data_IF_518779433295
#
_entry.id   IF_518779433295
#
_cell.length_a   1.000
_cell.length_b   1.000
_cell.length_c   1.000
_cell.angle_alpha   90.00
_cell.angle_beta   90.00
_cell.angle_gamma   90.00
#
_symmetry.space_group_name_H-M   'P 1'
#
loop_
_entity.id
_entity.type
_entity.pdbx_description
1 polymer ?
#
# COMPACT_ATOMS: atom_id res chain seq x y z
N UNK A 1 5.26 12.10 -18.81
CA UNK A 1 3.80 12.46 -18.98
C UNK A 1 3.41 13.31 -17.13
N UNK A 2 3.21 14.52 -17.10
CA UNK A 2 2.50 14.39 -15.79
C UNK A 2 1.19 13.82 -15.55
N UNK A 3 1.06 13.14 -14.81
CA UNK A 3 -0.01 12.30 -13.98
C UNK A 3 -1.06 13.15 -14.51
N UNK A 4 -2.04 12.09 -14.91
CA UNK A 4 -3.35 12.50 -15.52
C UNK A 4 -4.13 12.68 -13.94
N UNK A 5 -4.53 13.94 -13.27
CA UNK A 5 -5.45 13.96 -12.00
C UNK A 5 -6.77 13.34 -12.33
N UNK A 6 -7.32 12.67 -11.15
CA UNK A 6 -8.73 12.41 -10.92
C UNK A 6 -9.65 13.25 -10.92
N UNK A 7 -10.99 13.07 -11.44
CA UNK A 7 -12.07 13.56 -10.71
C UNK A 7 -12.56 12.84 -9.57
N UNK A 8 -12.56 14.04 -8.54
CA UNK A 8 -12.79 13.49 -7.58
C UNK A 8 -14.16 13.56 -6.59
N UNK A 9 -15.21 12.73 -6.47
CA UNK A 9 -16.54 12.64 -5.73
C UNK A 9 -16.35 12.73 -4.58
N UNK A 10 -16.85 13.80 -3.77
CA UNK A 10 -16.88 13.93 -2.57
C UNK A 10 -18.46 13.64 -2.21
N UNK A 11 -18.46 12.49 -1.33
CA UNK A 11 -19.87 12.40 -0.55
C UNK A 11 -20.34 13.82 0.74
N UNK A 12 -21.65 14.00 0.15
CA UNK A 12 -22.01 15.20 1.16
C UNK A 12 -22.48 14.77 2.59
N UNK A 13 -22.07 15.75 3.56
CA UNK A 13 -21.82 15.87 5.10
C UNK A 13 -22.89 15.61 5.83
N UNK A 14 -23.59 15.38 7.11
CA UNK A 14 -24.47 15.17 7.63
C UNK A 14 -24.62 16.58 8.33
N UNK A 15 -23.87 17.27 9.18
CA UNK A 15 -23.69 18.59 9.13
C UNK A 15 -23.24 19.58 8.20
N UNK A 16 -24.59 20.44 8.38
CA UNK A 16 -24.15 22.15 7.58
C UNK A 16 -24.78 22.90 7.98
N UNK A 17 -24.56 24.19 7.28
CA UNK A 17 -24.55 25.71 7.71
C UNK A 17 -26.30 25.59 7.76
N UNK A 18 -27.22 26.58 8.48
CA UNK A 18 -28.17 26.91 8.46
C UNK A 18 -29.05 27.27 7.88
N UNK A 19 -28.20 28.11 6.94
CA UNK A 19 -28.27 29.39 5.65
C UNK A 19 -27.93 28.77 4.32
N UNK A 20 -28.23 29.20 2.93
CA UNK A 20 -28.11 28.77 2.03
C UNK A 20 -26.30 29.36 1.79
N UNK A 21 -25.55 28.11 0.84
CA UNK A 21 -24.25 28.47 0.87
C UNK A 21 -23.86 27.78 -0.54
N UNK A 22 -22.71 27.81 -0.99
CA UNK A 22 -22.00 27.48 -1.89
C UNK A 22 -21.87 25.92 -1.48
N UNK A 23 -22.68 24.60 -2.28
CA UNK A 23 -21.80 23.45 -1.88
C UNK A 23 -20.83 23.06 -1.32
N UNK A 24 -19.63 23.54 -1.55
CA UNK A 24 -18.20 23.63 -0.81
C UNK A 24 -18.11 24.12 0.17
N UNK A 25 -19.47 25.04 0.94
CA UNK A 25 -19.22 25.71 2.14
C UNK A 25 -20.21 25.57 3.37
N UNK A 26 -21.28 24.51 2.59
CA UNK A 26 -22.19 24.28 3.21
C UNK A 26 -21.88 23.30 4.41
N UNK A 27 -21.84 22.25 3.89
CA UNK A 27 -21.17 21.11 4.91
C UNK A 27 -19.85 21.07 5.53
N UNK A 28 -20.37 21.07 6.86
CA UNK A 28 -18.87 21.93 8.06
C UNK A 28 -18.44 20.40 8.77
N UNK A 29 -18.83 19.32 8.52
CA UNK A 29 -18.24 17.69 9.02
C UNK A 29 -16.38 18.30 8.56
N UNK A 30 -15.49 17.73 9.78
CA UNK A 30 -14.19 17.72 9.24
C UNK A 30 -14.00 16.46 8.58
N UNK A 31 -14.83 15.09 8.17
CA UNK A 31 -14.30 14.40 7.54
C UNK A 31 -14.75 15.17 5.82
N UNK A 32 -16.01 15.43 5.73
CA UNK A 32 -16.26 17.08 4.31
C UNK A 32 -14.78 17.36 4.26
N UNK A 33 -14.43 18.69 5.11
CA UNK A 33 -13.45 19.25 4.67
C UNK A 33 -12.19 18.77 4.11
N UNK A 34 -11.86 17.69 5.02
CA UNK A 34 -10.59 16.96 4.38
C UNK A 34 -10.65 16.41 3.29
N UNK A 35 -11.85 15.79 3.18
CA UNK A 35 -12.21 15.00 1.35
C UNK A 35 -12.19 16.10 0.73
N UNK A 36 -12.98 17.40 0.71
CA UNK A 36 -12.65 18.78 0.05
C UNK A 36 -11.14 19.37 -0.29
N UNK A 37 -10.41 19.11 1.03
CA UNK A 37 -9.21 19.27 0.94
C UNK A 37 -8.34 18.44 -0.09
N UNK A 38 -8.52 17.21 -0.07
CA UNK A 38 -7.95 16.21 -0.71
C UNK A 38 -8.48 16.48 -2.40
N UNK A 39 -9.46 17.06 -2.66
CA UNK A 39 -9.98 17.18 -3.60
C UNK A 39 -9.54 18.16 -5.00
N UNK A 40 -9.17 19.24 -3.77
CA UNK A 40 -8.93 20.62 -4.35
C UNK A 40 -7.37 20.43 -4.67
N UNK A 41 -6.57 19.91 -3.32
CA UNK A 41 -4.63 19.09 -3.97
C UNK A 41 -4.79 17.89 -4.69
N UNK A 42 -5.75 17.03 -5.31
CA UNK A 42 -5.27 16.19 -6.08
C UNK A 42 -6.26 15.99 -7.47
N UNK A 43 -7.49 16.38 -7.16
CA UNK A 43 -8.26 16.65 -7.91
C UNK A 43 -7.70 16.97 -9.65
N UNK A 44 -8.29 17.12 -10.52
CA UNK A 44 -8.52 17.65 -11.85
C UNK A 44 -9.70 18.50 -11.65
N UNK A 45 -10.44 18.07 -11.28
CA UNK A 45 -12.00 18.17 -11.14
C UNK A 45 -12.57 17.67 -9.96
N UNK A 46 -13.80 18.57 -9.29
CA UNK A 46 -14.43 17.47 -8.27
C UNK A 46 -15.72 18.44 -8.06
N UNK A 47 -16.55 17.10 -7.61
CA UNK A 47 -17.99 17.28 -7.54
C UNK A 47 -18.38 16.72 -5.89
N UNK A 48 -19.60 17.08 -5.46
CA UNK A 48 -20.31 16.42 -4.24
C UNK A 48 -21.53 15.60 -4.61
N UNK A 49 -21.46 14.74 -4.01
CA UNK A 49 -22.45 13.84 -4.54
C UNK A 49 -23.40 14.06 -2.71
N UNK A 50 -24.73 14.35 -3.56
CA UNK A 50 -25.20 14.33 -2.61
C UNK A 50 -26.97 13.46 -2.95
N UNK A 51 -26.97 13.13 -1.40
CA UNK A 51 -28.41 12.38 -1.55
C UNK A 51 -29.48 13.00 -2.76
N UNK A 52 -30.01 13.94 -2.43
CA UNK A 52 -30.78 14.78 -2.92
C UNK A 52 -30.30 15.50 -4.03
N UNK A 53 -29.66 16.31 -4.27
CA UNK A 53 -29.21 16.81 -5.09
C UNK A 53 -28.65 16.24 -6.40
N UNK A 54 -28.08 14.80 -6.51
CA UNK A 54 -27.27 14.11 -7.19
C UNK A 54 -25.82 14.48 -7.06
N UNK A 55 -25.03 15.18 -8.50
CA UNK A 55 -24.11 15.59 -9.10
C UNK A 55 -23.83 16.72 -8.45
N UNK A 56 -23.13 17.72 -7.76
CA UNK A 56 -23.57 19.11 -7.25
C UNK A 56 -21.62 19.82 -7.58
N UNK A 57 -21.94 20.70 -8.11
CA UNK A 57 -20.59 21.59 -8.45
C UNK A 57 -20.24 22.31 -7.36
N UNK A 58 -19.32 22.43 -6.64
CA UNK A 58 -18.96 23.33 -5.99
C UNK A 58 -19.08 24.60 -4.95
N UNK A 59 -19.43 25.25 -6.64
CA UNK A 59 -19.72 26.68 -6.81
C UNK A 59 -21.61 26.52 -6.50
N UNK A 60 -22.30 25.78 -6.60
CA UNK A 60 -23.72 25.84 -6.75
C UNK A 60 -24.47 25.94 -5.30
N UNK A 61 -25.34 27.01 -5.28
CA UNK A 61 -25.89 27.62 -4.27
C UNK A 61 -26.64 26.56 -3.45
N UNK A 62 -27.05 25.93 -2.09
CA UNK A 62 -27.76 24.77 -2.03
C UNK A 62 -28.76 25.51 -0.62
N UNK A 63 -29.83 25.57 -0.54
CA UNK A 63 -30.67 25.09 0.85
C UNK A 63 -30.14 23.50 1.66
N UNK A 64 -29.86 24.01 2.84
CA UNK A 64 -29.78 23.10 4.06
C UNK A 64 -31.06 22.27 4.12
N UNK A 65 -30.83 21.07 4.18
CA UNK A 65 -31.81 19.84 3.61
C UNK A 65 -31.12 18.51 4.91
N UNK A 66 -32.14 17.67 5.05
CA UNK A 66 -31.88 16.49 5.51
C UNK A 66 -32.36 15.18 4.76
N UNK A 67 -31.46 14.70 3.92
CA UNK A 67 -31.91 13.33 3.30
C UNK A 67 -30.72 12.56 3.56
N UNK A 68 -30.54 11.03 4.12
CA UNK A 68 -29.49 10.37 3.74
C UNK A 68 -30.06 9.05 3.09
N UNK A 69 -29.06 8.96 2.54
CA UNK A 69 -29.23 7.75 1.28
C UNK A 69 -29.22 6.64 1.76
N UNK A 70 -28.37 6.73 2.95
CA UNK A 70 -28.34 5.41 3.97
C UNK A 70 -29.92 4.78 4.20
N UNK A 71 -30.69 5.81 4.50
CA UNK A 71 -32.29 5.48 5.12
C UNK A 71 -32.55 4.64 3.60
N UNK A 72 -32.82 4.96 2.42
CA UNK A 72 -33.28 4.65 1.14
C UNK A 72 -33.18 3.38 1.03
N UNK A 73 -34.76 2.88 0.46
CA UNK A 73 -34.59 1.58 -0.41
C UNK A 73 -33.67 1.18 -1.12
N UNK A 74 -33.11 0.14 -1.29
CA UNK A 74 -32.17 -0.36 -2.40
C UNK A 74 -32.75 0.07 -3.97
N UNK A 75 -33.75 -0.11 -3.94
CA UNK A 75 -34.15 0.41 -5.67
C UNK A 75 -34.07 2.25 -5.58
N UNK A 76 -34.32 2.86 -4.75
CA UNK A 76 -34.09 4.40 -4.66
C UNK A 76 -32.52 4.32 -4.63
N UNK A 77 -31.82 3.96 -3.85
CA UNK A 77 -30.22 3.80 -3.87
C UNK A 77 -29.54 3.76 -5.36
N UNK A 78 -30.26 2.59 -5.83
CA UNK A 78 -29.93 2.02 -7.39
C UNK A 78 -30.62 3.10 -8.70
N UNK A 79 -31.37 4.28 -8.37
CA UNK A 79 -32.24 5.19 -8.83
C UNK A 79 -30.83 6.44 -8.93
N UNK A 80 -30.93 6.54 -7.89
CA UNK A 80 -29.91 7.60 -7.32
C UNK A 80 -28.62 7.26 -8.11
N UNK A 81 -27.75 6.24 -8.41
CA UNK A 81 -26.99 5.38 -8.74
C UNK A 81 -26.90 5.80 -10.28
N UNK A 82 -27.91 5.45 -11.10
CA UNK A 82 -28.08 5.57 -12.27
C UNK A 82 -28.35 7.53 -12.28
N UNK A 83 -28.97 8.05 -11.20
CA UNK A 83 -28.84 9.62 -11.76
C UNK A 83 -27.66 10.23 -11.72
N UNK A 84 -26.38 9.88 -10.68
CA UNK A 84 -25.08 10.25 -11.03
C UNK A 84 -24.69 9.66 -12.18
N UNK A 85 -24.68 8.69 -12.74
CA UNK A 85 -23.99 8.31 -13.70
C UNK A 85 -24.76 8.93 -15.37
N UNK A 86 -26.33 9.38 -15.11
CA UNK A 86 -26.49 10.41 -16.19
C UNK A 86 -25.53 11.88 -16.22
N UNK A 87 -25.70 12.15 -14.78
CA UNK A 87 -24.95 13.58 -14.30
C UNK A 87 -23.66 13.52 -14.98
N UNK A 88 -22.99 12.15 -15.17
CA UNK A 88 -21.27 12.41 -15.22
C UNK A 88 -21.18 11.94 -16.65
N UNK A 89 -21.80 11.59 -17.13
CA UNK A 89 -22.42 11.07 -18.74
C UNK A 89 -22.10 12.62 -19.80
N UNK A 90 -23.16 13.33 -19.17
CA UNK A 90 -23.67 15.15 -19.89
C UNK A 90 -22.55 15.57 -19.44
N UNK A 91 -21.68 15.59 -18.24
CA UNK A 91 -20.11 16.41 -18.34
C UNK A 91 -19.14 15.64 -19.11
N UNK A 92 -19.59 14.62 -19.49
CA UNK A 92 -18.32 13.91 -20.25
C UNK A 92 -16.82 13.59 -19.31
N UNK A 93 -17.44 13.08 -18.19
CA UNK A 93 -16.33 12.58 -17.06
C UNK A 93 -16.25 11.03 -17.01
N UNK A 94 -17.22 10.38 -17.98
CA UNK A 94 -16.61 8.80 -18.03
C UNK A 94 -15.60 8.18 -18.09
N UNK A 95 -14.82 8.84 -19.06
CA UNK A 95 -13.95 8.62 -19.60
C UNK A 95 -12.44 8.90 -18.76
N UNK A 96 -12.71 9.40 -17.55
CA UNK A 96 -11.80 9.68 -16.66
C UNK A 96 -11.32 9.31 -15.73
N UNK A 97 -10.57 8.94 -14.43
CA UNK A 97 -10.24 8.28 -13.68
C UNK A 97 -11.04 8.43 -12.53
N UNK A 98 -11.89 8.56 -11.84
CA UNK A 98 -13.14 8.72 -10.69
C UNK A 98 -12.68 7.94 -9.35
N UNK A 99 -12.15 9.14 -8.27
CA UNK A 99 -12.00 8.84 -6.95
C UNK A 99 -13.14 8.62 -5.80
N UNK A 100 -13.49 7.91 -5.38
CA UNK A 100 -14.57 8.13 -4.72
C UNK A 100 -15.01 8.32 -3.30
N UNK A 101 -14.86 9.51 -2.44
CA UNK A 101 -14.50 9.73 -1.15
C UNK A 101 -15.70 9.65 -0.67
N UNK A 102 -16.33 8.61 -0.16
CA UNK A 102 -17.60 8.09 0.41
C UNK A 102 -17.27 6.97 1.44
N UNK A 103 -18.59 7.04 1.97
CA UNK A 103 -19.16 5.70 2.64
C UNK A 103 -19.30 4.37 2.07
N UNK A 104 -18.96 3.33 2.67
CA UNK A 104 -19.53 1.76 1.91
C UNK A 104 -21.08 1.89 1.42
N UNK A 105 -21.89 2.26 1.07
CA UNK A 105 -23.05 2.69 1.03
C UNK A 105 -22.84 3.19 0.09
N UNK A 106 -22.33 4.42 -0.25
CA UNK A 106 -22.37 5.38 -1.20
C UNK A 106 -21.67 4.53 -2.32
N UNK A 107 -20.37 4.29 -2.00
CA UNK A 107 -19.03 3.62 -2.95
C UNK A 107 -19.13 2.15 -3.59
N UNK A 108 -20.39 1.59 -2.95
CA UNK A 108 -21.08 0.06 -3.65
C UNK A 108 -21.88 0.36 -4.72
N UNK A 109 -22.84 1.55 -4.71
CA UNK A 109 -24.01 2.03 -5.46
C UNK A 109 -23.07 2.36 -6.81
N UNK A 110 -22.38 3.46 -6.08
CA UNK A 110 -21.27 3.87 -7.47
C UNK A 110 -20.53 3.10 -8.06
N UNK A 111 -19.82 1.89 -7.66
CA UNK A 111 -18.63 1.30 -8.02
C UNK A 111 -19.70 0.28 -8.98
N UNK A 112 -20.93 -0.36 -8.86
CA UNK A 112 -21.80 -1.06 -9.61
C UNK A 112 -22.17 -0.49 -10.63
N UNK A 113 -22.93 0.69 -10.82
CA UNK A 113 -23.26 1.28 -11.44
C UNK A 113 -22.38 1.89 -13.10
N UNK A 114 -21.28 3.07 -11.96
CA UNK A 114 -20.31 3.32 -13.30
C UNK A 114 -19.21 2.39 -13.80
N UNK A 115 -18.64 1.06 -13.06
CA UNK A 115 -17.43 -0.25 -13.09
C UNK A 115 -18.71 -0.41 -15.00
N UNK A 116 -20.06 -0.98 -14.59
CA UNK A 116 -20.98 -1.34 -15.99
C UNK A 116 -20.85 -0.32 -16.58
N UNK A 117 -20.53 1.01 -16.55
CA UNK A 117 -20.89 2.21 -18.04
C UNK A 117 -19.46 2.07 -18.23
N UNK A 118 -18.05 1.19 -17.61
CA UNK A 118 -17.06 1.08 -18.23
C UNK A 118 -15.73 2.42 -17.85
N UNK A 119 -16.22 2.85 -16.59
CA UNK A 119 -15.51 3.89 -15.92
C UNK A 119 -14.57 3.38 -14.57
N UNK A 120 -13.69 3.74 -14.65
CA UNK A 120 -12.61 3.65 -14.03
C UNK A 120 -12.72 4.18 -12.83
N UNK A 121 -12.94 3.74 -11.40
CA UNK A 121 -13.38 4.19 -10.48
C UNK A 121 -12.30 3.36 -9.35
N UNK A 122 -11.89 4.42 -8.34
CA UNK A 122 -11.56 4.46 -7.01
C UNK A 122 -11.86 4.83 -5.92
N UNK A 123 -12.12 3.37 -4.95
CA UNK A 123 -13.17 3.86 -3.70
C UNK A 123 -12.31 3.95 -1.76
N UNK A 124 -11.36 4.97 -1.93
CA UNK A 124 -10.11 4.26 -1.27
C UNK A 124 -10.68 3.93 0.64
N UNK A 125 -11.96 4.39 0.56
CA UNK A 125 -12.28 4.16 2.17
C UNK A 125 -13.73 2.71 1.87
N UNK A 126 -14.02 2.16 0.85
CA UNK A 126 -14.96 1.45 0.98
C UNK A 126 -14.87 0.50 2.36
N UNK A 127 -13.90 -0.40 1.91
CA UNK A 127 -13.92 -1.45 3.12
C UNK A 127 -13.10 -1.09 4.83
N UNK A 128 -12.93 0.27 4.99
CA UNK A 128 -12.72 1.08 6.28
C UNK A 128 -13.77 1.46 6.92
N UNK A 129 -13.06 1.14 8.54
CA UNK A 129 -14.45 2.37 9.44
C UNK A 129 -14.58 3.68 9.19
N UNK A 130 -15.36 4.47 9.15
CA UNK A 130 -15.68 5.69 8.92
C UNK A 130 -14.60 6.83 9.18
N UNK A 131 -14.32 6.79 10.60
CA UNK A 131 -13.26 7.43 11.19
C UNK A 131 -11.91 7.07 10.42
N UNK A 132 -11.42 5.78 9.52
CA UNK A 132 -10.20 5.79 9.56
C UNK A 132 -10.07 6.51 7.95
N UNK A 133 -10.98 6.97 7.46
CA UNK A 133 -10.95 7.62 6.15
C UNK A 133 -10.42 9.25 6.51
N UNK A 134 -10.76 9.59 7.52
CA UNK A 134 -10.59 10.87 8.20
C UNK A 134 -8.81 10.82 8.37
N UNK A 135 -8.59 10.42 9.20
CA UNK A 135 -7.45 10.15 9.48
C UNK A 135 -6.17 9.91 8.42
N UNK A 136 -6.70 9.15 7.26
CA UNK A 136 -6.03 8.87 6.03
C UNK A 136 -5.75 9.84 5.51
N UNK A 137 -6.65 11.19 5.04
CA UNK A 137 -7.10 11.94 4.60
C UNK A 137 -6.31 13.63 4.94
N UNK A 138 -6.29 13.15 6.03
CA UNK A 138 -5.36 13.81 7.19
C UNK A 138 -3.72 13.93 6.70
N UNK A 139 -3.35 12.76 6.69
CA UNK A 139 -1.99 12.24 6.46
C UNK A 139 -1.21 12.62 4.96
N UNK A 140 -2.53 12.65 4.37
CA UNK A 140 -2.34 12.42 2.55
C UNK A 140 -2.16 14.22 2.28
N UNK A 141 -3.36 14.78 2.84
CA UNK A 141 -3.21 16.24 3.10
C UNK A 141 -1.99 17.10 3.36
N UNK A 142 -1.65 16.45 5.02
CA UNK A 142 -0.31 17.25 5.18
C UNK A 142 0.82 17.08 4.93
N UNK A 143 0.93 16.16 3.20
CA UNK A 143 2.40 15.82 2.93
C UNK A 143 2.05 15.13 1.56
N UNK A 144 1.96 16.21 0.54
CA UNK A 144 1.77 16.10 -0.75
C UNK A 144 2.55 15.66 -1.55
N UNK A 145 4.37 16.02 -0.93
CA UNK A 145 5.12 15.77 -1.54
C UNK A 145 5.29 14.42 -1.61
N UNK A 146 4.94 13.78 -0.15
CA UNK A 146 5.08 12.27 0.18
C UNK A 146 3.94 11.72 -0.62
N UNK A 147 2.79 11.97 -1.20
CA UNK A 147 1.65 11.73 -2.06
C UNK A 147 2.44 11.54 -3.20
N UNK A 148 3.23 12.20 -3.81
CA UNK A 148 4.03 12.74 -5.13
C UNK A 148 4.71 11.19 -5.33
N UNK A 149 5.81 11.55 -3.78
CA UNK A 149 6.77 10.08 -4.33
C UNK A 149 5.94 8.73 -3.93
N UNK A 150 4.76 8.91 -3.40
CA UNK A 150 3.91 7.60 -3.40
C UNK A 150 3.29 7.20 -4.55
N UNK A 151 2.88 7.65 -5.50
CA UNK A 151 2.63 7.63 -7.10
C UNK A 151 4.00 7.16 -7.84
N UNK A 152 4.75 8.10 -8.17
CA UNK A 152 6.32 7.92 -8.43
C UNK A 152 6.51 6.08 -8.20
N UNK A 153 6.64 5.90 -7.11
CA UNK A 153 7.14 4.42 -6.15
C UNK A 153 6.00 3.61 -7.19
N UNK A 154 4.89 3.80 -7.22
CA UNK A 154 3.96 2.64 -7.92
C UNK A 154 3.91 2.74 -9.38
N UNK A 155 4.05 3.68 -9.87
CA UNK A 155 4.53 3.80 -11.52
C UNK A 155 5.88 3.16 -11.34
N UNK A 156 6.61 3.05 -10.36
CA UNK A 156 8.13 2.29 -10.80
C UNK A 156 7.93 0.90 -10.41
N UNK A 157 7.05 0.56 -9.18
CA UNK A 157 6.66 -0.82 -8.87
C UNK A 157 5.91 -1.55 -10.28
N UNK A 158 4.57 -0.62 -10.90
CA UNK A 158 4.01 -1.17 -12.08
C UNK A 158 4.84 -1.53 -12.90
N UNK A 159 6.16 -0.43 -13.93
CA UNK A 159 6.76 -1.43 -14.89
C UNK A 159 7.94 -2.28 -14.20
N UNK A 160 8.30 -2.36 -12.94
CA UNK A 160 8.47 -3.78 -12.54
C UNK A 160 7.85 -4.89 -12.36
N UNK A 161 6.34 -4.98 -12.40
CA UNK A 161 5.57 -5.91 -12.27
C UNK A 161 5.17 -6.35 -13.64
N UNK A 162 5.42 -5.68 -14.77
CA UNK A 162 4.76 -5.93 -16.05
C UNK A 162 6.04 -6.91 -16.67
N UNK A 163 7.16 -6.94 -15.99
CA UNK A 163 8.23 -7.64 -16.61
C UNK A 163 8.24 -8.93 -16.48
N UNK A 164 8.43 -10.08 -17.77
CA UNK A 164 8.48 -11.32 -17.89
C UNK A 164 9.08 -11.79 -16.02
N UNK A 165 8.53 -12.34 -16.14
CA UNK A 165 8.64 -13.21 -14.83
C UNK A 165 8.62 -12.65 -13.18
N UNK A 166 8.13 -11.73 -13.66
CA UNK A 166 7.50 -11.06 -12.27
C UNK A 166 6.18 -11.39 -11.62
N UNK A 167 5.77 -11.20 -10.48
CA UNK A 167 4.27 -11.46 -9.95
C UNK A 167 3.82 -12.32 -10.18
N UNK A 168 4.95 -13.76 -10.13
CA UNK A 168 4.37 -14.82 -10.05
C UNK A 168 4.42 -15.32 -8.44
N UNK A 169 3.03 -16.06 -8.32
CA UNK A 169 2.81 -16.86 -7.18
C UNK A 169 3.86 -17.60 -6.56
N UNK A 170 3.98 -17.78 -4.84
CA UNK A 170 5.42 -17.24 -4.57
C UNK A 170 5.30 -18.85 -4.92
N UNK A 171 4.50 -19.66 -4.84
CA UNK A 171 4.53 -20.97 -4.95
C UNK A 171 5.58 -21.81 -5.86
N UNK A 172 5.27 -21.09 -7.10
CA UNK A 172 5.70 -21.49 -8.50
C UNK A 172 7.26 -20.89 -8.91
N UNK A 173 7.38 -20.03 -7.95
CA UNK A 173 8.94 -19.55 -8.11
C UNK A 173 9.63 -20.84 -7.51
N UNK A 174 10.66 -21.22 -8.25
CA UNK A 174 11.17 -22.82 -8.83
C UNK A 174 11.97 -22.32 -9.31
N UNK A 175 13.58 -23.18 -9.14
CA UNK A 175 14.35 -23.58 -9.72
C UNK A 175 14.54 -22.42 -10.92
N UNK A 176 14.59 -21.14 -10.44
CA UNK A 176 15.03 -20.15 -11.68
C UNK A 176 16.25 -19.61 -11.40
N UNK A 177 17.53 -19.79 -11.80
CA UNK A 177 18.49 -18.70 -11.76
C UNK A 177 18.16 -17.03 -11.58
N UNK A 178 18.12 -17.03 -10.43
CA UNK A 178 17.92 -15.47 -10.04
C UNK A 178 18.97 -14.69 -10.16
N UNK A 179 19.17 -13.66 -10.17
CA UNK A 179 20.40 -12.69 -9.74
C UNK A 179 20.98 -12.90 -8.50
N UNK A 180 22.83 -12.80 -8.85
CA UNK A 180 23.76 -13.08 -6.96
C UNK A 180 22.87 -12.27 -5.73
N UNK A 181 22.26 -10.89 -6.15
CA UNK A 181 21.83 -10.11 -5.31
C UNK A 181 20.77 -9.36 -6.01
N UNK A 182 19.86 -8.38 -5.47
CA UNK A 182 18.24 -7.86 -5.38
C UNK A 182 18.02 -7.20 -4.25
N UNK A 183 17.36 -6.52 -4.96
CA UNK A 183 15.85 -6.21 -3.57
C UNK A 183 14.70 -7.08 -4.36
N UNK A 184 13.49 -7.33 -3.04
CA UNK A 184 12.14 -7.98 -3.44
C UNK A 184 11.10 -7.65 -3.16
N UNK A 185 10.13 -7.95 -3.20
CA UNK A 185 8.69 -6.86 -2.80
C UNK A 185 7.94 -8.20 -2.90
N UNK A 186 7.38 -8.52 -1.80
CA UNK A 186 6.24 -9.20 -1.77
C UNK A 186 4.45 -8.55 -1.83
N UNK A 187 3.77 -9.22 -2.29
CA UNK A 187 2.40 -8.61 -2.47
C UNK A 187 1.40 -9.16 -2.01
N UNK A 188 -0.04 -9.47 -1.23
CA UNK A 188 -1.11 -9.83 -1.17
C UNK A 188 -2.33 -10.15 -2.40
N UNK A 189 -2.85 -10.91 -2.76
CA UNK A 189 -3.85 -11.52 -3.23
C UNK A 189 -5.04 -10.36 -3.39
N UNK A 190 -4.82 -9.76 -2.31
CA UNK A 190 -6.30 -9.28 -2.27
C UNK A 190 -5.83 -7.63 -1.81
N UNK A 191 -4.63 -7.39 -1.27
CA UNK A 191 -4.25 -5.96 -0.77
C UNK A 191 -3.78 -5.04 -1.48
N UNK A 192 -4.87 -4.36 -2.14
CA UNK A 192 -4.93 -3.47 -2.81
C UNK A 192 -4.25 -2.17 -2.83
N UNK A 193 -3.86 -0.99 -3.61
CA UNK A 193 -3.44 0.06 -3.23
C UNK A 193 -5.10 1.20 -3.53
N UNK A 194 -4.79 2.05 -2.79
CA UNK A 194 -5.87 2.80 -1.90
C UNK A 194 -6.32 4.20 -3.44
N UNK A 195 -5.19 4.83 -3.63
CA UNK A 195 -4.91 5.90 -3.80
C UNK A 195 -4.29 5.87 -5.40
N UNK A 196 -4.00 4.87 -5.66
CA UNK A 196 -3.37 4.33 -7.19
C UNK A 196 -4.67 4.06 -8.67
N UNK A 197 -4.51 4.57 -9.08
CA UNK A 197 -5.98 4.16 -10.69
C UNK A 197 -5.56 3.06 -11.38
N UNK A 198 -4.53 2.66 -10.98
CA UNK A 198 -5.02 0.85 -11.19
C UNK A 198 -4.60 -0.12 -10.29
N UNK A 199 -5.86 -0.75 -10.46
CA UNK A 199 -6.17 -2.22 -9.31
C UNK A 199 -4.51 -2.70 -9.21
N UNK A 200 -3.67 -2.15 -8.57
CA UNK A 200 -2.51 -2.35 -8.43
C UNK A 200 -2.10 -2.97 -6.75
N UNK A 201 -1.66 -4.23 -6.92
CA UNK A 201 -1.10 -4.82 -5.32
C UNK A 201 -0.44 -3.79 -4.72
N UNK A 202 -0.82 -3.39 -3.47
CA UNK A 202 0.22 -2.86 -2.51
C UNK A 202 1.45 -3.64 -2.00
N UNK A 203 2.41 -2.74 -1.80
CA UNK A 203 3.35 -3.81 -1.22
C UNK A 203 3.06 -4.27 0.10
N UNK A 204 3.64 -5.55 0.30
CA UNK A 204 3.30 -5.98 2.00
C UNK A 204 4.74 -6.38 2.44
N UNK A 205 5.70 -6.49 1.87
CA UNK A 205 7.12 -6.80 2.48
C UNK A 205 8.03 -6.38 1.43
N UNK A 206 9.13 -5.76 2.15
CA UNK A 206 10.36 -5.36 1.06
C UNK A 206 11.15 -5.83 1.70
N UNK A 207 12.34 -6.41 0.76
CA UNK A 207 13.49 -7.27 1.32
C UNK A 207 14.51 -7.06 0.52
N UNK A 208 15.77 -7.49 0.94
CA UNK A 208 16.91 -7.61 0.30
C UNK A 208 17.44 -8.72 0.07
N UNK A 209 18.37 -9.19 -0.26
CA UNK A 209 19.72 -9.80 -0.28
C UNK A 209 21.06 -9.51 -0.98
N UNK A 210 22.35 -9.91 -0.49
CA UNK A 210 23.66 -9.66 -1.19
C UNK A 210 24.27 -8.33 -0.16
N UNK A 211 23.85 -8.40 1.16
CA UNK A 211 24.32 -6.77 1.73
C UNK A 211 25.24 -6.65 2.79
N UNK A 212 25.79 -8.26 3.30
CA UNK A 212 26.71 -8.33 3.74
C UNK A 212 27.90 -8.69 2.95
N UNK A 213 29.31 -8.58 2.85
CA UNK A 213 30.66 -9.05 2.37
C UNK A 213 30.72 -10.09 2.62
N UNK A 214 31.23 -11.10 1.99
CA UNK A 214 31.78 -12.78 1.65
C UNK A 214 30.63 -13.65 1.81
N UNK A 215 29.90 -13.06 1.43
CA UNK A 215 28.17 -13.77 1.58
C UNK A 215 28.24 -14.96 -0.01
N UNK A 216 28.07 -16.09 0.56
CA UNK A 216 27.52 -16.98 -0.99
C UNK A 216 26.72 -17.42 -1.39
N UNK A 217 25.73 -17.09 -0.87
CA UNK A 217 24.06 -17.28 -0.79
C UNK A 217 23.70 -16.66 -2.06
N UNK A 218 22.98 -16.94 -2.92
CA UNK A 218 22.04 -16.07 -4.38
C UNK A 218 20.41 -16.03 -3.75
N UNK A 219 20.15 -14.54 -4.06
CA UNK A 219 18.65 -13.87 -4.24
C UNK A 219 17.72 -15.03 -4.19
N UNK A 220 18.01 -16.02 -4.87
CA UNK A 220 16.78 -17.44 -4.99
C UNK A 220 16.88 -18.00 -3.38
N UNK A 221 18.18 -18.07 -3.09
CA UNK A 221 18.43 -19.23 -1.29
C UNK A 221 17.54 -18.38 -0.79
N UNK A 222 17.70 -17.02 -0.77
CA UNK A 222 17.02 -16.52 0.54
C UNK A 222 15.63 -16.10 0.04
N UNK A 223 14.94 -16.28 -1.27
CA UNK A 223 13.62 -16.59 -1.31
C UNK A 223 13.24 -17.74 -0.89
N UNK A 224 13.65 -18.48 -1.58
CA UNK A 224 13.94 -20.27 -0.75
C UNK A 224 13.64 -20.52 0.69
N UNK A 225 14.29 -20.01 1.07
CA UNK A 225 14.64 -19.62 3.14
C UNK A 225 12.75 -19.45 3.33
N UNK A 226 12.37 -18.12 2.36
CA UNK A 226 11.30 -17.98 3.16
C UNK A 226 9.98 -18.82 2.78
N UNK A 227 9.86 -19.06 1.25
CA UNK A 227 8.79 -19.98 0.98
C UNK A 227 8.58 -21.31 1.33
N UNK A 228 9.86 -22.37 2.29
CA UNK A 228 10.09 -23.03 2.77
C UNK A 228 10.29 -24.33 1.69
N UNK A 229 10.73 -25.32 2.37
CA UNK A 229 10.64 -26.96 1.83
C UNK A 229 9.50 -27.45 0.90
N UNK A 230 10.04 -28.39 -0.10
CA UNK A 230 8.31 -28.50 -0.54
C UNK A 230 7.85 -29.65 -0.33
N UNK A 231 8.39 -29.96 1.03
CA UNK A 231 7.42 -30.63 2.06
C UNK A 231 6.65 -30.12 2.60
N UNK A 232 6.73 -28.64 2.48
CA UNK A 232 5.47 -27.69 3.29
C UNK A 232 6.20 -27.25 4.11
N UNK A 233 7.53 -27.93 5.08
CA UNK A 233 8.05 -27.06 6.18
C UNK A 233 8.64 -26.11 6.01
N UNK A 234 9.09 -25.66 6.54
CA UNK A 234 10.51 -24.11 6.59
C UNK A 234 11.42 -23.94 7.67
N UNK A 235 11.74 -22.80 8.48
CA UNK A 235 12.31 -22.40 9.14
C UNK A 235 12.65 -20.95 9.52
N UNK A 236 11.04 -20.56 10.97
CA UNK A 236 11.34 -19.21 11.22
C UNK A 236 12.77 -18.76 12.02
N UNK A 237 13.68 -19.60 11.94
CA UNK A 237 14.68 -19.17 12.55
C UNK A 237 16.00 -18.53 11.62
N UNK A 238 15.80 -19.07 11.00
CA UNK A 238 16.62 -18.47 9.40
C UNK A 238 15.64 -17.11 8.63
N UNK A 239 14.18 -17.26 9.16
CA UNK A 239 13.49 -16.02 8.11
C UNK A 239 12.88 -15.14 9.32
N UNK A 240 12.92 -14.08 9.40
CA UNK A 240 12.21 -13.28 10.60
C UNK A 240 10.85 -12.92 9.65
N UNK A 241 10.50 -12.94 8.41
CA UNK A 241 9.33 -13.32 7.70
C UNK A 241 8.66 -13.92 8.16
N UNK A 242 9.18 -15.64 7.84
CA UNK A 242 8.48 -16.68 8.60
C UNK A 242 7.97 -16.50 10.09
N UNK A 243 8.59 -15.92 11.38
CA UNK A 243 8.76 -15.61 12.46
C UNK A 243 7.10 -14.80 12.42
N UNK A 244 6.98 -13.60 11.87
CA UNK A 244 6.45 -12.65 12.12
C UNK A 244 4.86 -13.30 11.64
N UNK A 245 4.94 -13.94 10.52
CA UNK A 245 3.63 -14.99 10.21
C UNK A 245 3.16 -15.93 11.31
N UNK A 246 4.24 -16.61 11.39
CA UNK A 246 3.57 -17.89 12.58
C UNK A 246 3.20 -17.15 14.07
N UNK A 247 3.58 -15.82 14.32
CA UNK A 247 3.31 -14.97 15.55
C UNK A 247 2.03 -14.31 14.99
N UNK A 248 2.30 -14.05 13.98
CA UNK A 248 0.16 -13.67 13.39
C UNK A 248 -0.42 -14.54 13.53
N UNK A 249 -0.33 -15.93 13.22
CA UNK A 249 -1.42 -17.08 12.84
C UNK A 249 -1.49 -17.40 14.03
N UNK A 250 -0.63 -17.67 15.39
CA UNK A 250 -0.60 -18.40 16.52
C UNK A 250 -1.71 -17.15 17.54
N UNK A 251 -1.39 -15.87 17.67
CA UNK A 251 -2.21 -14.78 17.32
C UNK A 251 -3.87 -14.71 17.25
N UNK A 252 -3.93 -14.87 15.90
CA UNK A 252 -5.21 -15.32 15.08
C UNK A 252 -6.08 -16.09 15.61
N UNK A 253 -5.65 -17.58 15.89
CA UNK A 253 -5.99 -18.46 16.48
C UNK A 253 -6.10 -19.09 17.89
N UNK A 254 -5.93 -18.14 19.13
CA UNK A 254 -5.71 -18.19 20.33
C UNK A 254 -4.65 -18.84 20.52
N UNK A 255 -3.68 -19.83 19.75
CA UNK A 255 -2.78 -20.80 19.98
C UNK A 255 -0.88 -19.98 20.71
N UNK A 256 -0.50 -21.03 21.41
CA UNK A 256 0.47 -20.73 22.13
C UNK A 256 1.45 -22.11 21.79
N UNK A 257 2.90 -21.52 21.35
CA UNK A 257 3.67 -22.80 20.81
C UNK A 257 5.35 -22.05 21.74
N UNK A 258 5.46 -22.13 23.15
CA UNK A 258 6.75 -21.42 23.78
C UNK A 258 7.93 -21.58 22.97
N UNK A 259 8.62 -22.52 22.13
CA UNK A 259 9.44 -22.10 21.26
C UNK A 259 9.72 -21.67 20.36
N UNK A 260 8.14 -20.98 19.74
CA UNK A 260 8.71 -20.49 18.84
C UNK A 260 9.16 -19.01 18.70
N UNK A 261 9.93 -18.76 17.95
CA UNK A 261 10.65 -17.86 18.12
C UNK A 261 11.98 -17.91 19.08
N UNK A 262 11.77 -18.50 19.65
CA UNK A 262 13.23 -19.04 20.62
C UNK A 262 14.57 -19.54 19.95
N UNK A 263 15.65 -18.62 20.32
CA UNK A 263 16.61 -19.43 19.59
C UNK A 263 17.03 -19.44 18.32
N UNK A 264 18.50 -19.17 18.12
CA UNK A 264 19.40 -19.48 16.67
C UNK A 264 18.70 -20.67 16.04
N UNK A 265 18.70 -21.60 16.88
CA UNK A 265 18.69 -22.96 16.65
C UNK A 265 18.07 -23.97 17.74
N UNK A 266 17.56 -25.33 17.42
CA UNK A 266 16.69 -25.93 17.98
C UNK A 266 16.69 -27.83 17.97
N UNK A 267 16.43 -28.34 18.73
CA UNK A 267 16.31 -29.59 18.88
C UNK A 267 15.12 -30.34 17.91
N UNK A 268 15.82 -31.86 17.48
CA UNK A 268 15.02 -32.26 16.38
C UNK A 268 13.42 -32.23 16.61
N UNK A 269 13.17 -32.56 18.43
CA UNK A 269 11.61 -32.59 18.96
C UNK A 269 11.17 -31.05 19.20
N UNK A 270 11.90 -29.88 19.38
CA UNK A 270 11.46 -28.83 19.19
C UNK A 270 10.83 -28.70 17.85
N UNK A 271 11.62 -28.51 16.71
CA UNK A 271 11.03 -28.54 15.23
C UNK A 271 9.90 -29.24 15.12
N UNK A 272 9.66 -30.49 15.32
CA UNK A 272 8.64 -31.59 15.22
C UNK A 272 7.48 -30.94 16.10
N UNK A 273 7.59 -30.44 17.07
CA UNK A 273 6.24 -29.56 17.91
C UNK A 273 6.10 -27.93 16.98
N UNK A 274 7.50 -27.78 16.76
CA UNK A 274 6.49 -26.37 15.65
C UNK A 274 6.24 -27.11 14.01
N UNK A 275 6.18 -28.05 13.52
CA UNK A 275 6.41 -28.69 12.22
C UNK A 275 4.86 -28.41 11.60
N UNK A 276 3.47 -28.53 12.18
CA UNK A 276 2.19 -27.64 12.00
C UNK A 276 2.31 -26.10 11.96
N UNK A 277 3.11 -25.90 12.74
CA UNK A 277 3.20 -24.10 12.40
C UNK A 277 3.63 -23.84 10.95
N UNK A 278 4.99 -24.26 10.85
CA UNK A 278 5.44 -23.82 9.59
C UNK A 278 4.74 -24.18 8.42
N UNK A 279 4.00 -25.67 8.54
CA UNK A 279 3.33 -25.76 7.74
C UNK A 279 2.43 -24.96 6.89
N UNK A 280 1.93 -24.41 7.84
CA UNK A 280 0.34 -22.98 8.21
C UNK A 280 1.05 -22.03 7.64
N UNK A 281 2.42 -21.16 7.74
CA UNK A 281 3.33 -20.16 7.49
C UNK A 281 3.62 -20.35 6.43
N UNK A 282 4.04 -21.77 5.28
CA UNK A 282 4.56 -21.72 4.42
C UNK A 282 2.89 -21.48 3.36
N UNK A 283 2.15 -22.50 3.86
CA UNK A 283 0.65 -22.38 3.34
C UNK A 283 0.28 -20.61 2.72
N UNK A 284 0.73 -19.82 4.08
CA UNK A 284 0.18 -18.30 3.79
C UNK A 284 1.10 -17.78 2.88
N UNK A 285 2.55 -17.83 3.03
CA UNK A 285 3.40 -17.31 2.32
C UNK A 285 3.47 -17.90 0.76
N UNK A 286 3.07 -18.76 0.40
CA UNK A 286 2.93 -19.50 -1.15
C UNK A 286 1.97 -18.46 -1.71
N UNK A 287 0.61 -18.00 -1.23
CA UNK A 287 -0.07 -17.13 -1.63
C UNK A 287 -0.03 -16.06 -2.05
N UNK A 288 1.33 -15.38 -1.77
CA UNK A 288 1.81 -14.09 -2.35
C UNK A 288 2.38 -13.95 -3.48
N UNK A 289 2.41 -12.96 -3.83
CA UNK A 289 2.92 -13.04 -4.88
C UNK A 289 4.77 -11.99 -5.14
N UNK A 290 5.56 -12.21 -5.95
CA UNK A 290 6.76 -11.43 -5.74
C UNK A 290 6.89 -10.74 -6.42
N UNK A 291 7.51 -9.57 -6.68
CA UNK A 291 8.56 -8.86 -7.64
C UNK A 291 9.82 -9.16 -7.32
N UNK A 292 11.03 -8.73 -8.01
CA UNK A 292 12.34 -8.83 -7.53
C UNK A 292 12.91 -7.72 -8.66
N UNK A 293 14.31 -6.84 -8.34
CA UNK A 293 14.91 -6.32 -9.10
C UNK A 293 16.46 -6.94 -8.90
N UNK A 294 17.09 -7.38 -9.97
CA UNK A 294 18.42 -7.45 -9.94
C UNK A 294 19.10 -6.01 -9.60
N UNK A 295 19.95 -6.15 -8.37
CA UNK A 295 20.85 -5.10 -7.92
C UNK A 295 22.45 -6.17 -7.68
N UNK A 296 23.53 -5.56 -8.89
CA UNK A 296 24.76 -6.37 -8.48
C UNK A 296 26.11 -5.17 -8.00
N UNK A 297 25.55 -4.37 -7.46
CA UNK A 297 26.65 -3.50 -6.79
C UNK A 297 27.22 -4.22 -5.12
N UNK A 298 28.53 -3.72 -5.20
CA UNK A 298 29.21 -4.30 -4.21
C UNK A 298 28.46 -4.66 -2.80
N UNK A 299 28.56 -5.96 -2.37
CA UNK A 299 27.94 -6.11 -1.41
C UNK A 299 28.69 -5.14 0.19
N UNK A 300 27.48 -4.67 0.56
CA UNK A 300 27.93 -3.35 1.71
C UNK A 300 26.65 -3.03 2.35
N UNK A 301 26.52 -2.34 3.66
CA UNK A 301 25.56 -1.73 4.48
C UNK A 301 24.77 -0.61 3.21
N UNK A 302 26.20 0.14 2.83
CA UNK A 302 25.70 1.15 2.77
C UNK A 302 25.62 0.72 0.72
N UNK A 303 24.86 -0.46 0.18
CA UNK A 303 24.47 -1.03 -0.85
C UNK A 303 23.26 -0.62 -1.75
N UNK A 304 23.22 -0.31 -2.71
CA UNK A 304 21.80 0.36 -3.67
C UNK A 304 20.49 -0.40 -3.05
N UNK A 305 20.88 -1.95 -2.80
CA UNK A 305 19.85 -2.60 -2.07
C UNK A 305 19.56 -2.19 -1.15
N UNK A 306 20.03 -1.60 0.31
CA UNK A 306 19.89 -1.16 1.50
C UNK A 306 19.51 0.24 1.36
N UNK A 307 19.89 0.75 -0.18
CA UNK A 307 19.04 2.28 -0.21
C UNK A 307 17.57 2.22 -0.34
N UNK A 308 17.45 1.16 -1.19
CA UNK A 308 15.93 0.61 -1.79
C UNK A 308 15.33 0.65 -0.64
N UNK A 309 15.74 -0.71 0.06
CA UNK A 309 14.74 -1.26 0.96
C UNK A 309 14.55 -0.32 1.75
N UNK A 310 15.43 0.50 2.66
CA UNK A 310 15.75 1.69 3.75
C UNK A 310 14.36 2.28 2.92
N UNK A 311 14.72 3.22 1.95
CA UNK A 311 13.61 4.38 1.86
C UNK A 311 12.65 3.69 1.08
N UNK A 312 12.25 2.49 0.49
CA UNK A 312 11.15 1.88 -0.10
C UNK A 312 10.29 1.81 1.42
N UNK A 313 10.39 1.57 2.28
CA UNK A 313 9.60 0.66 3.56
C UNK A 313 9.40 1.94 4.72
N UNK A 314 10.22 2.96 4.64
CA UNK A 314 10.21 4.71 4.65
C UNK A 314 9.38 5.24 4.21
N UNK A 315 9.31 5.62 2.84
CA UNK A 315 7.89 6.23 1.92
C UNK A 315 6.83 5.21 1.96
N UNK A 316 6.49 4.13 2.58
CA UNK A 316 4.93 3.51 2.53
C UNK A 316 4.73 3.74 4.18
N UNK A 317 5.63 3.95 5.11
CA UNK A 317 4.97 4.41 6.38
C UNK A 317 5.49 5.27 7.35
N UNK A 318 6.51 5.83 6.72
CA UNK A 318 6.49 7.52 7.47
C UNK A 318 5.42 8.19 7.20
N UNK A 319 5.11 8.76 8.53
CA UNK A 319 4.20 9.91 8.89
C UNK A 319 2.86 8.96 9.24
N UNK A 320 2.17 7.87 9.05
CA UNK A 320 1.56 6.53 8.80
C UNK A 320 1.07 6.15 7.89
N UNK A 321 0.75 4.51 7.58
CA UNK A 321 0.18 4.43 6.43
C UNK A 321 -0.81 4.94 5.39
N UNK A 322 -0.75 4.92 4.15
CA UNK A 322 -1.55 5.62 3.35
C UNK A 322 -2.41 4.46 2.70
N UNK A 323 -1.81 3.34 2.15
CA UNK A 323 -2.55 2.33 2.06
C UNK A 323 -2.55 1.19 3.26
N UNK A 324 -3.41 2.18 3.84
CA UNK A 324 -3.58 1.10 4.74
C UNK A 324 -4.15 -1.01 4.64
N UNK A 325 -3.68 -1.60 5.18
CA UNK A 325 -4.15 -2.77 4.92
C UNK A 325 -5.76 -3.14 4.78
N UNK A 326 -6.45 -4.32 4.13
CA UNK A 326 -7.64 -5.03 4.27
C UNK A 326 -7.81 -5.38 5.79
N UNK A 327 -9.21 -5.34 5.95
CA UNK A 327 -9.62 -5.65 7.58
C UNK A 327 -9.30 -7.82 7.52
N UNK A 328 -9.34 -8.35 6.32
CA UNK A 328 -8.91 -9.66 6.12
C UNK A 328 -7.17 -9.87 5.95
N UNK A 329 -6.38 -8.97 6.38
CA UNK A 329 -4.82 -9.05 5.91
C UNK A 329 -4.53 -9.86 7.77
N UNK A 330 -3.94 -10.88 7.54
CA UNK A 330 -3.11 -11.36 8.84
C UNK A 330 -2.56 -10.96 9.80
N UNK A 331 -1.86 -9.72 9.10
CA UNK A 331 -0.73 -8.96 10.10
C UNK A 331 -1.67 -7.87 10.62
N UNK A 332 -2.86 -8.14 10.76
CA UNK A 332 -3.77 -7.29 11.83
C UNK A 332 -3.66 -8.31 13.12
N UNK A 333 -3.41 -9.36 13.42
CA UNK A 333 -3.38 -10.21 14.47
C UNK A 333 -1.72 -10.30 14.96
N UNK A 334 -0.59 -9.33 14.35
CA UNK A 334 0.62 -9.51 14.33
C UNK A 334 0.81 -9.59 16.48
N UNK A 335 1.23 -9.56 17.22
CA UNK A 335 1.95 -9.02 18.24
C UNK A 335 2.73 -7.65 17.64
N UNK A 336 3.37 -7.58 16.67
CA UNK A 336 4.55 -6.57 16.73
C UNK A 336 3.53 -5.57 16.07
N UNK A 337 3.33 -4.07 16.67
CA UNK A 337 3.10 -2.98 16.95
C UNK A 337 3.14 -2.67 15.43
N UNK A 338 4.51 -2.67 14.91
CA UNK A 338 5.29 -2.22 13.44
C UNK A 338 4.40 -2.69 12.23
N UNK A 339 4.26 -4.24 12.65
CA UNK A 339 3.75 -4.59 11.40
C UNK A 339 1.79 -4.49 11.44
N UNK A 340 1.46 -4.19 12.51
CA UNK A 340 0.09 -3.71 12.45
C UNK A 340 -0.84 -2.36 12.41
N UNK A 341 0.76 -1.45 12.76
CA UNK A 341 0.27 -0.19 12.48
C UNK A 341 0.55 0.35 10.85
N UNK A 342 1.85 -0.71 10.31
CA UNK A 342 2.14 -0.37 9.25
C UNK A 342 1.13 -1.16 7.26
N UNK A 343 1.04 -1.75 7.86
CA UNK A 343 0.61 -3.01 6.91
C UNK A 343 1.65 -3.61 5.96
N UNK A 344 3.16 -3.39 6.62
CA UNK A 344 4.34 -3.94 6.11
C UNK A 344 4.47 -5.16 7.12
N UNK A 345 5.13 -6.61 6.70
CA UNK A 345 5.88 -7.67 7.11
C UNK A 345 7.33 -6.84 7.75
N UNK A 346 7.68 -5.97 7.56
CA UNK A 346 8.93 -5.02 8.00
C UNK A 346 8.64 -4.58 9.66
N UNK A 347 9.99 -4.74 10.36
CA UNK A 347 9.93 -3.89 11.57
C UNK A 347 10.85 -3.01 11.15
N UNK A 348 12.01 -3.46 10.97
CA UNK A 348 13.31 -2.43 10.37
C UNK A 348 12.82 -1.29 9.73
N UNK A 349 12.94 -0.07 9.80
CA UNK A 349 12.61 1.31 8.47
C UNK A 349 11.03 1.99 8.56
N UNK A 350 10.35 1.47 9.39
CA UNK A 350 8.73 1.76 10.07
C UNK A 350 8.49 2.83 10.56
N UNK A 351 8.05 3.94 9.74
CA UNK A 351 8.03 5.24 10.48
C UNK A 351 9.31 6.10 10.52
N UNK A 352 10.12 5.62 9.83
CA UNK A 352 11.63 6.67 9.81
C UNK A 352 11.69 7.47 8.36
N UNK A 353 11.57 8.72 7.89
CA UNK A 353 12.26 9.89 7.04
C UNK A 353 12.45 8.54 6.18
N UNK A 354 12.71 9.14 5.00
CA UNK A 354 13.23 8.95 3.62
C UNK A 354 13.97 9.89 2.96
N UNK A 355 15.24 9.57 1.35
CA UNK A 355 15.45 10.46 0.83
C UNK A 355 15.14 10.62 -0.54
N UNK A 356 14.28 11.75 -1.11
CA UNK A 356 13.22 11.25 -2.37
C UNK A 356 14.14 10.71 -3.67
N UNK A 357 15.24 11.06 -3.34
CA UNK A 357 16.40 10.56 -4.24
C UNK A 357 16.56 9.12 -4.71
N UNK A 358 16.01 8.42 -4.41
CA UNK A 358 15.97 7.23 -3.71
C UNK A 358 15.12 6.65 -5.22
N UNK A 359 14.05 7.40 -5.59
CA UNK A 359 12.92 7.50 -6.56
C UNK A 359 13.86 7.41 -8.10
N UNK A 360 14.92 8.44 -7.79
CA UNK A 360 15.34 8.37 -9.06
C UNK A 360 16.59 7.09 -9.63
N UNK A 361 17.19 6.68 -8.48
CA UNK A 361 17.92 5.66 -8.37
C UNK A 361 17.28 4.13 -8.61
N UNK A 362 15.63 4.12 -8.39
CA UNK A 362 15.23 2.77 -8.54
C UNK A 362 14.82 2.90 -9.61
N UNK A 363 14.29 4.38 -10.29
CA UNK A 363 13.92 4.16 -11.34
C UNK A 363 15.04 3.52 -12.72
N UNK A 364 16.29 4.27 -12.56
CA UNK A 364 17.42 4.43 -13.08
C UNK A 364 18.31 2.36 -13.19
N UNK A 365 17.95 1.93 -11.91
CA UNK A 365 17.71 0.92 -11.81
C UNK A 365 17.01 -0.30 -12.35
N UNK A 366 15.70 0.07 -12.65
CA UNK A 366 14.72 -0.20 -13.30
C UNK A 366 14.42 -0.69 -14.50
N UNK A 367 15.23 0.94 -15.64
CA UNK A 367 15.82 0.63 -16.76
C UNK A 367 16.98 -0.12 -16.80
N UNK A 368 17.75 0.55 -16.19
CA UNK A 368 19.10 -0.80 -16.81
C UNK A 368 18.45 -2.33 -16.44
N UNK A 369 17.70 -2.73 -16.05
CA UNK A 369 17.22 -4.14 -15.74
C UNK A 369 16.04 -4.30 -16.77
N UNK A 370 15.53 -3.59 -17.56
CA UNK A 370 14.66 -3.47 -18.76
C UNK A 370 15.51 -3.54 -19.81
N UNK A 371 16.39 -2.87 -19.42
CA UNK A 371 17.90 -3.16 -21.43
C UNK A 371 18.85 -3.97 -21.15
N UNK A 372 18.61 -5.03 -19.60
CA UNK A 372 19.19 -6.05 -20.01
C UNK A 372 20.81 -5.47 -19.15
N UNK A 373 21.35 -4.60 -19.03
CA UNK A 373 22.77 -3.85 -18.43
C UNK A 373 22.86 -3.25 -17.21
N UNK A 374 22.83 -4.44 -16.32
CA UNK A 374 23.34 -4.39 -14.72
C UNK A 374 24.62 -4.20 -15.02
N UNK A 375 24.35 -3.18 -13.94
CA UNK A 375 26.11 -2.84 -13.52
C UNK A 375 26.56 -3.02 -11.61
N UNK A 376 28.00 -3.29 -11.91
CA UNK A 376 28.17 -3.27 -10.48
C UNK A 376 28.47 -1.95 -9.96
N UNK A 377 28.86 -1.06 -10.83
CA UNK A 377 28.86 0.35 -9.98
C UNK A 377 27.42 1.09 -9.54
N UNK A 378 27.75 1.36 -8.01
CA UNK A 378 26.94 1.82 -7.00
C UNK A 378 26.20 3.11 -7.54
N UNK A 379 24.81 3.47 -7.44
CA UNK A 379 24.23 4.79 -7.74
C UNK A 379 23.69 5.48 -6.46
N UNK A 380 23.75 4.52 -5.32
CA UNK A 380 23.45 5.01 -4.07
C UNK A 380 24.43 6.18 -3.61
N UNK A 381 23.75 7.47 -2.87
CA UNK A 381 25.17 8.26 -2.31
C UNK A 381 25.96 7.81 -1.48
N UNK A 382 27.34 8.17 -1.64
CA UNK A 382 28.08 7.30 -0.79
C UNK A 382 28.09 7.68 0.93
N UNK A 383 27.83 6.76 1.33
CA UNK A 383 27.65 6.97 3.01
C UNK A 383 26.17 7.35 3.45
N UNK A 384 25.60 7.62 2.58
CA UNK A 384 24.06 7.97 2.80
C UNK A 384 23.79 6.97 3.95
N UNK A 385 24.12 6.07 5.19
CA UNK A 385 23.60 5.72 6.18
C UNK A 385 23.82 6.68 7.34
N UNK A 386 25.12 7.40 6.89
CA UNK A 386 25.89 8.32 7.73
C UNK A 386 25.00 9.53 7.95
N UNK A 387 24.81 10.23 6.98
CA UNK A 387 24.33 11.18 6.56
C UNK A 387 22.61 11.65 7.21
N UNK A 388 21.93 10.19 7.04
CA UNK A 388 20.71 9.95 7.55
C UNK A 388 20.63 9.89 9.58
N UNK A 389 21.34 9.56 9.89
CA UNK A 389 21.86 9.71 11.37
C UNK A 389 22.12 10.89 11.81
N UNK A 390 22.91 11.67 11.32
CA UNK A 390 22.99 13.39 11.16
C UNK A 390 21.80 14.05 11.23
N UNK A 391 20.83 13.68 9.93
CA UNK A 391 19.79 14.06 10.26
C UNK A 391 18.35 14.09 10.92
N UNK A 392 18.47 13.29 11.80
CA UNK A 392 17.67 12.29 12.51
C UNK A 392 18.07 12.86 14.05
N UNK A 393 19.18 13.21 14.30
CA UNK A 393 20.00 14.12 15.47
C UNK A 393 19.40 15.56 15.59
N UNK A 394 19.38 15.90 14.19
CA UNK A 394 18.77 17.47 14.26
C UNK A 394 17.21 17.78 14.53
N UNK A 395 16.98 16.60 13.77
CA UNK A 395 15.30 16.64 14.49
C UNK A 395 15.23 16.66 15.93
N UNK A 396 15.83 16.18 16.81
CA UNK A 396 15.87 15.83 17.83
C UNK A 396 15.66 16.71 18.93
N UNK A 397 16.37 17.84 18.20
CA UNK A 397 16.32 19.36 19.06
C UNK A 397 15.14 19.96 18.66
N UNK A 398 13.93 19.62 18.21
CA UNK A 398 12.78 20.28 17.86
C UNK A 398 11.28 19.70 18.24
N UNK A 399 11.78 18.85 19.18
CA UNK A 399 10.38 18.28 20.11
C UNK A 399 10.71 18.53 21.54
#
# INVERSE_FOLDING_TARGET
MEPIRPVVLVSCGKRKLDVPAAARDLYVSERFRQARKFAELYGAEWFIISAKYGLVFPDQVLNPYDLDLNALPIRDKLTWGDRILSELSKNELLNQHLVVLASEVYSEILQGVLAKAGAVVTSPFRDLPEDAGVNILTRVNGNPAQMSHYKKFYDLMLRLQQMPGQMTAFSELVGKPLSKAGVYFFFGPHELTRFYDRETLRVVRVGTHGVSKGSKSLLWQRLRTHRGNDDGTGSHRSSVFRLHVGDAILAAQGREILSWGVGGNATRETRESERQLETEVSQYLRKLHVAYLPVVDAASADSDRSYIEKNAISLLTGGGAIDVQGTQWLGNFSPTQQIKSSGLWNVNYVGDSYDPNFLSIFEELITRYEEGRLSEKSLAPQNWRLHMQRGAIGQQQLF
#
